data_IF_946076511139
#
_entry.id   IF_946076511139
#
_cell.length_a   1.000
_cell.length_b   1.000
_cell.length_c   1.000
_cell.angle_alpha   90.00
_cell.angle_beta   90.00
_cell.angle_gamma   90.00
#
_symmetry.space_group_name_H-M   'P 1'
#
loop_
_entity.id
_entity.type
_entity.pdbx_description
1 polymer ?
#
# COMPACT_ATOMS: atom_id res chain seq x y z
N UNK A 1 17.59 10.56 -4.72
CA UNK A 1 17.09 10.17 -6.02
C UNK A 1 15.93 9.32 -6.31
N UNK A 2 15.52 8.62 -4.79
CA UNK A 2 14.38 7.95 -4.53
C UNK A 2 13.15 8.66 -4.82
N UNK A 3 12.94 9.99 -4.60
CA UNK A 3 11.32 10.78 -4.42
C UNK A 3 10.91 10.63 -5.48
N UNK A 4 11.14 10.69 -7.14
CA UNK A 4 10.82 10.79 -8.48
C UNK A 4 10.16 9.60 -8.74
N UNK A 5 10.62 8.44 -8.16
CA UNK A 5 10.05 7.02 -8.67
C UNK A 5 8.68 6.82 -7.75
N UNK A 6 8.98 6.98 -6.55
CA UNK A 6 7.70 6.92 -5.67
C UNK A 6 6.63 7.79 -6.61
N UNK A 7 6.49 8.81 -6.97
CA UNK A 7 5.65 9.61 -7.90
C UNK A 7 5.19 9.27 -8.98
N UNK A 8 5.81 8.35 -9.66
CA UNK A 8 5.44 7.61 -11.05
C UNK A 8 4.83 6.43 -10.52
N UNK A 9 5.23 6.18 -9.67
CA UNK A 9 4.16 4.38 -9.16
C UNK A 9 3.17 5.21 -8.57
N UNK A 10 3.05 5.82 -7.52
CA UNK A 10 1.52 6.31 -7.55
C UNK A 10 0.89 7.25 -8.10
N UNK A 11 1.37 7.62 -9.35
CA UNK A 11 0.61 8.35 -10.04
C UNK A 11 -0.54 7.37 -11.13
N UNK A 12 0.24 6.08 -11.24
CA UNK A 12 -0.14 5.23 -12.18
C UNK A 12 -1.36 4.33 -11.34
N UNK A 13 -1.11 4.03 -9.85
CA UNK A 13 -2.42 3.82 -9.07
C UNK A 13 -3.69 4.70 -9.16
N UNK A 14 -4.45 3.89 -10.08
CA UNK A 14 -5.44 5.11 -10.76
C UNK A 14 -6.74 4.72 -9.59
N UNK A 15 -7.71 4.89 -9.28
CA UNK A 15 -9.22 4.48 -8.35
C UNK A 15 -8.97 3.14 -9.15
N UNK A 16 -9.43 2.79 -9.89
CA UNK A 16 -9.73 1.47 -10.21
C UNK A 16 -8.71 0.32 -10.45
N UNK A 17 -7.40 0.75 -9.87
CA UNK A 17 -6.51 -0.27 -9.35
C UNK A 17 -6.32 -0.17 -7.89
N UNK A 18 -6.75 0.14 -7.43
CA UNK A 18 -6.51 0.62 -5.96
C UNK A 18 -7.32 -0.61 -5.23
N UNK A 19 -8.45 -1.19 -5.53
CA UNK A 19 -8.78 -2.09 -5.07
C UNK A 19 -8.75 -3.74 -5.57
N UNK A 20 -7.76 -3.60 -7.13
CA UNK A 20 -6.88 -4.61 -7.56
C UNK A 20 -5.81 -4.55 -6.50
N UNK A 21 -5.27 -3.61 -5.75
CA UNK A 21 -4.35 -3.97 -4.86
C UNK A 21 -4.68 -4.54 -3.81
N UNK A 22 -5.66 -4.19 -3.00
CA UNK A 22 -6.04 -5.02 -2.18
C UNK A 22 -6.27 -6.14 -1.78
N UNK A 23 -7.04 -6.46 -3.45
CA UNK A 23 -7.46 -7.96 -3.53
C UNK A 23 -6.36 -8.71 -3.72
N UNK A 24 -5.10 -8.00 -4.44
CA UNK A 24 -3.51 -8.87 -4.40
C UNK A 24 -3.08 -8.89 -3.29
N UNK A 25 -3.11 -7.70 -2.25
CA UNK A 25 -2.65 -7.74 -0.63
C UNK A 25 -3.14 -9.32 0.37
N UNK A 26 -4.68 -9.12 -0.08
CA UNK A 26 -5.60 -10.11 0.32
C UNK A 26 -5.21 -11.43 -0.02
N UNK A 27 -5.35 -11.73 -1.54
CA UNK A 27 -4.75 -13.01 -2.26
C UNK A 27 -3.76 -13.30 -1.25
N UNK A 28 -2.15 -12.45 -1.47
CA UNK A 28 -0.79 -13.04 -1.16
C UNK A 28 -1.34 -13.02 0.29
N UNK A 29 -1.72 -12.49 0.92
CA UNK A 29 -1.90 -12.89 2.56
C UNK A 29 -2.81 -14.13 2.82
N UNK A 30 -3.84 -14.74 1.90
CA UNK A 30 -4.58 -15.91 2.12
C UNK A 30 -4.12 -17.10 1.41
N UNK A 31 -2.87 -16.76 0.58
CA UNK A 31 -2.48 -18.00 -0.31
C UNK A 31 -1.63 -19.13 0.62
N UNK A 32 -2.51 -20.20 1.03
CA UNK A 32 -1.88 -21.60 1.55
C UNK A 32 -0.35 -21.66 1.57
N UNK A 33 0.82 -21.31 0.27
CA UNK A 33 2.21 -21.69 0.27
C UNK A 33 2.73 -20.58 1.62
N UNK A 34 2.08 -19.31 1.78
CA UNK A 34 2.84 -18.50 2.02
C UNK A 34 2.68 -19.19 3.76
N UNK A 35 1.27 -19.22 4.10
CA UNK A 35 0.76 -19.38 5.14
C UNK A 35 1.60 -20.78 6.29
N UNK A 36 2.38 -21.66 4.86
CA UNK A 36 2.79 -22.79 5.08
C UNK A 36 4.28 -23.00 5.48
N UNK A 37 4.82 -22.18 4.47
CA UNK A 37 5.97 -21.05 5.03
C UNK A 37 6.55 -20.53 6.21
N UNK A 38 5.63 -20.00 6.66
CA UNK A 38 6.17 -19.33 7.72
C UNK A 38 4.92 -19.85 9.10
N UNK A 39 4.31 -21.30 9.14
CA UNK A 39 3.90 -22.21 10.06
C UNK A 39 4.92 -23.17 11.06
N UNK A 40 6.13 -22.19 10.58
CA UNK A 40 7.16 -23.64 10.79
C UNK A 40 7.01 -23.34 12.49
N UNK A 41 7.08 -24.40 13.11
CA UNK A 41 6.54 -24.35 15.31
C UNK A 41 7.96 -23.77 15.67
N UNK A 42 8.95 -22.82 14.79
CA UNK A 42 10.16 -21.69 15.43
C UNK A 42 9.59 -20.61 15.87
N UNK A 43 10.03 -20.16 17.02
CA UNK A 43 9.22 -18.72 17.39
C UNK A 43 10.39 -17.55 17.42
N UNK A 44 9.96 -16.60 16.57
CA UNK A 44 10.90 -15.59 16.94
C UNK A 44 10.94 -14.85 18.03
N UNK A 45 11.80 -14.56 19.15
CA UNK A 45 11.23 -13.91 20.38
C UNK A 45 10.40 -14.41 21.08
N UNK A 46 10.02 -15.48 20.85
CA UNK A 46 9.31 -16.42 21.76
C UNK A 46 7.24 -16.63 20.79
N UNK A 47 7.26 -15.46 20.10
CA UNK A 47 6.07 -15.42 19.11
C UNK A 47 6.31 -15.92 17.95
N UNK A 48 5.02 -16.57 17.67
CA UNK A 48 5.13 -17.75 15.86
C UNK A 48 5.16 -16.86 15.00
N UNK A 49 5.59 -17.04 13.79
CA UNK A 49 5.77 -16.65 12.69
C UNK A 49 4.95 -16.29 12.15
N UNK A 50 3.81 -17.20 12.53
CA UNK A 50 2.09 -16.99 11.92
C UNK A 50 1.86 -15.13 12.32
N UNK A 51 2.08 -14.53 13.29
CA UNK A 51 1.84 -13.53 13.87
C UNK A 51 2.55 -12.20 13.23
N UNK A 52 3.74 -12.74 13.06
CA UNK A 52 4.48 -11.93 12.69
C UNK A 52 4.08 -11.53 10.58
N UNK A 53 3.40 -12.30 9.94
CA UNK A 53 3.00 -12.87 8.91
C UNK A 53 1.84 -11.50 8.72
N UNK A 54 0.57 -11.67 9.55
CA UNK A 54 -0.68 -11.02 10.00
C UNK A 54 -0.62 -9.35 9.94
N UNK A 55 0.56 -9.39 11.00
CA UNK A 55 0.91 -7.88 11.62
C UNK A 55 1.43 -6.88 9.82
N UNK A 56 2.70 -7.64 8.86
CA UNK A 56 2.98 -6.98 8.04
C UNK A 56 1.72 -6.70 7.28
N UNK A 57 1.02 -7.80 7.37
CA UNK A 57 0.12 -7.81 5.73
C UNK A 57 -1.12 -6.68 6.80
N UNK A 58 -1.54 -6.44 7.94
CA UNK A 58 -1.94 -5.54 8.14
C UNK A 58 -1.37 -4.27 8.22
N UNK A 59 -0.27 -3.87 8.37
CA UNK A 59 0.64 -2.81 8.24
C UNK A 59 1.30 -2.28 6.69
N UNK A 60 0.97 -3.27 5.47
CA UNK A 60 0.55 -3.00 4.05
C UNK A 60 -0.89 -2.33 3.69
N UNK A 61 -1.03 -2.85 4.43
CA UNK A 61 -2.94 -2.91 3.91
C UNK A 61 -2.67 -0.98 4.53
N UNK A 62 -2.70 -0.90 5.32
CA UNK A 62 -2.84 0.52 6.06
C UNK A 62 -1.77 1.54 5.35
N UNK A 63 -0.28 1.25 4.52
CA UNK A 63 0.35 1.63 4.20
C UNK A 63 -0.32 2.25 2.52
N UNK A 64 -0.65 1.10 1.91
CA UNK A 64 -1.87 1.35 0.87
C UNK A 64 -2.30 2.20 0.88
N UNK A 65 -3.33 1.88 2.01
CA UNK A 65 -4.54 3.26 2.28
C UNK A 65 -3.76 4.60 2.66
N UNK A 66 -2.87 4.89 3.18
CA UNK A 66 -2.20 6.34 3.42
C UNK A 66 -1.03 6.52 2.12
N UNK A 67 -0.82 5.80 1.29
CA UNK A 67 0.24 6.68 -0.03
C UNK A 67 -1.12 6.81 -1.00
N UNK A 68 -2.45 6.25 -1.00
CA UNK A 68 -3.71 6.61 -1.47
C UNK A 68 -3.84 7.78 -1.14
N UNK A 69 -4.44 8.27 -0.09
CA UNK A 69 -4.58 9.49 0.40
C UNK A 69 -3.94 10.31 0.45
N UNK A 70 -2.51 10.03 0.18
CA UNK A 70 -1.73 11.11 -0.24
C UNK A 70 -1.70 11.28 -1.79
N UNK A 71 -1.59 10.36 -2.80
CA UNK A 71 -1.91 10.92 -3.63
C UNK A 71 -3.12 11.19 -4.22
N UNK A 72 -4.10 10.71 -3.67
CA UNK A 72 -5.69 11.76 -4.05
C UNK A 72 -5.37 13.22 -3.27
N UNK A 73 -4.68 13.53 -2.47
CA UNK A 73 -4.89 15.12 -2.17
C UNK A 73 -3.77 15.66 -2.71
N UNK A 74 -3.34 15.58 -3.78
CA UNK A 74 -3.09 16.39 -5.02
C UNK A 74 -3.46 16.92 -6.37
N UNK A 75 -5.00 17.23 -5.96
CA UNK A 75 -6.07 17.82 -7.09
C UNK A 75 -5.46 18.92 -7.47
N UNK A 76 -5.33 19.79 -6.85
CA UNK A 76 -5.37 21.27 -6.24
C UNK A 76 -4.44 21.92 -6.71
N UNK A 77 -2.77 21.53 -6.91
CA UNK A 77 -1.67 22.65 -7.01
C UNK A 77 -2.25 22.70 -9.40
N UNK A 78 -3.15 22.95 -9.48
CA UNK A 78 -3.31 23.06 -10.82
C UNK A 78 -4.32 24.10 -11.51
N UNK A 79 -4.96 24.80 -10.13
CA UNK A 79 -5.79 25.41 -10.54
C UNK A 79 -5.57 27.05 -9.82
N UNK A 80 -5.32 28.16 -10.82
CA UNK A 80 -4.76 29.31 -10.16
C UNK A 80 -3.50 29.68 -9.75
N UNK A 81 -3.04 30.19 -10.35
CA UNK A 81 -2.95 31.53 -10.20
C UNK A 81 -3.03 32.61 -11.33
N UNK A 82 -4.11 32.85 -11.81
CA UNK A 82 -4.89 34.00 -12.80
C UNK A 82 -6.02 34.39 -12.39
N UNK A 83 -6.31 35.36 -11.38
CA UNK A 83 -7.19 36.74 -11.55
C UNK A 83 -6.54 37.65 -12.50
N UNK A 84 -6.95 37.82 -13.74
CA UNK A 84 -6.66 39.44 -13.64
C UNK A 84 -7.94 39.76 -15.04
N UNK A 85 -8.49 40.09 -14.09
CA UNK A 85 -9.95 40.80 -15.28
C UNK A 85 -9.41 42.01 -16.49
N UNK A 86 -10.52 42.19 -17.33
CA UNK A 86 -10.99 43.22 -17.54
C UNK A 86 -12.54 43.23 -17.37
#
# INVERSE_FOLDING_TARGET
MTKKLHHKLLRRLQFRESWVIFFVVGFIMMNFPFLHIFNKPGTIFGYPFMFLYFYLGWAASIFIIYLFTLAVSNPTAAKSPENKQP
#
